data_IF_970785529787
#
_entry.id   IF_970785529787
#
_cell.length_a   1.000
_cell.length_b   1.000
_cell.length_c   1.000
_cell.angle_alpha   90.00
_cell.angle_beta   90.00
_cell.angle_gamma   90.00
#
_symmetry.space_group_name_H-M   'P 1'
#
loop_
_entity.id
_entity.type
_entity.pdbx_description
1 polymer ?
#
# COMPACT_ATOMS: atom_id res chain seq x y z
N UNK A 1 13.21 14.98 -15.98
CA UNK A 1 13.22 13.87 -14.33
C UNK A 1 13.28 12.52 -14.83
N UNK A 2 13.96 11.51 -13.98
CA UNK A 2 14.11 10.42 -14.22
C UNK A 2 12.82 9.51 -13.24
N UNK A 3 11.96 9.07 -13.47
CA UNK A 3 10.89 8.10 -12.58
C UNK A 3 11.58 7.15 -11.92
N UNK A 4 11.50 6.70 -10.78
CA UNK A 4 12.04 5.47 -9.92
C UNK A 4 10.79 4.22 -9.82
N UNK A 5 11.04 3.38 -10.57
CA UNK A 5 10.21 2.27 -10.45
C UNK A 5 10.01 1.51 -8.72
N UNK A 6 8.75 1.45 -8.47
CA UNK A 6 8.43 0.99 -6.97
C UNK A 6 7.83 0.28 -7.26
N UNK A 7 7.56 -0.85 -5.76
CA UNK A 7 6.77 -1.91 -5.63
C UNK A 7 6.33 -1.87 -4.35
N UNK A 8 4.34 -1.64 -4.18
CA UNK A 8 3.77 -2.11 -3.14
C UNK A 8 2.82 -2.40 -2.69
N UNK A 9 3.04 -3.01 -1.44
CA UNK A 9 1.83 -4.18 -1.50
C UNK A 9 0.93 -3.67 -0.74
N UNK A 10 -0.25 -3.98 -1.09
CA UNK A 10 -1.75 -3.62 -0.83
C UNK A 10 -2.63 -4.53 -0.16
N UNK A 11 -3.02 -4.29 0.79
CA UNK A 11 -4.20 -5.76 1.94
C UNK A 11 -5.27 -4.83 2.33
N UNK A 12 -6.31 -5.86 2.73
CA UNK A 12 -7.45 -5.41 3.26
C UNK A 12 -8.01 -6.28 3.54
N UNK A 13 -8.63 -6.51 5.24
CA UNK A 13 -9.86 -7.77 5.53
C UNK A 13 -10.80 -6.68 5.89
N UNK A 14 -10.94 -5.96 5.48
CA UNK A 14 -12.34 -5.48 5.88
C UNK A 14 -13.12 -4.33 4.50
N UNK A 15 -14.35 -4.87 4.05
CA UNK A 15 -15.11 -4.49 2.39
C UNK A 15 -13.80 -4.23 1.65
N UNK A 16 -13.07 -5.33 1.42
CA UNK A 16 -11.89 -5.52 1.20
C UNK A 16 -11.61 -5.02 -0.45
N UNK A 17 -12.90 -5.24 -1.13
CA UNK A 17 -12.93 -5.04 -2.69
C UNK A 17 -13.14 -3.24 -2.70
N UNK A 18 -13.94 -2.70 -1.59
CA UNK A 18 -14.33 -1.41 -1.65
C UNK A 18 -12.45 -0.77 -1.59
N UNK A 19 -12.02 -1.19 -0.64
CA UNK A 19 -10.34 -0.26 0.07
C UNK A 19 -10.11 -0.71 -1.33
N UNK A 20 -9.26 -1.96 -1.17
CA UNK A 20 -8.74 -2.10 -1.93
C UNK A 20 -8.74 -1.12 -3.74
N UNK A 21 -9.62 -1.17 -4.16
CA UNK A 21 -10.19 -0.61 -5.73
C UNK A 21 -9.95 1.25 -5.31
N UNK A 22 -10.37 1.74 -4.06
CA UNK A 22 -10.29 3.28 -3.68
C UNK A 22 -8.53 2.98 -3.56
N UNK A 23 -7.81 2.80 -2.87
CA UNK A 23 -6.57 2.42 -2.63
C UNK A 23 -5.86 2.49 -4.30
N UNK A 24 -6.20 1.81 -4.87
CA UNK A 24 -5.72 1.72 -6.47
C UNK A 24 -6.27 2.55 -7.22
N UNK A 25 -6.87 3.70 -7.26
CA UNK A 25 -7.77 4.87 -7.71
C UNK A 25 -6.66 6.03 -7.35
N UNK A 26 -6.39 5.88 -5.75
CA UNK A 26 -6.05 7.10 -5.70
C UNK A 26 -4.58 7.06 -6.10
N UNK A 27 -3.26 5.77 -6.33
CA UNK A 27 -2.14 5.74 -6.81
C UNK A 27 -2.35 5.94 -7.60
N UNK A 28 -3.27 4.94 -8.67
CA UNK A 28 -3.50 5.74 -10.38
C UNK A 28 -3.53 7.43 -9.99
N UNK A 29 -3.97 7.94 -9.17
CA UNK A 29 -3.90 9.22 -9.58
C UNK A 29 -2.90 9.78 -9.45
N UNK A 30 -1.87 9.35 -8.76
CA UNK A 30 0.16 10.17 -8.70
C UNK A 30 0.73 9.45 -9.09
N UNK A 31 0.43 8.06 -9.51
CA UNK A 31 1.82 7.44 -10.10
C UNK A 31 1.73 6.77 -11.54
N UNK A 32 2.79 6.73 -11.81
CA UNK A 32 3.01 6.40 -13.37
C UNK A 32 2.58 5.44 -13.86
N UNK A 33 2.33 3.90 -14.66
CA UNK A 33 3.00 3.11 -14.88
C UNK A 33 2.18 2.26 -14.47
N UNK A 34 1.13 2.51 -13.14
CA UNK A 34 1.12 1.21 -12.56
C UNK A 34 0.19 0.40 -13.11
N UNK A 35 1.11 -1.10 -12.54
CA UNK A 35 0.29 -2.36 -12.81
C UNK A 35 0.01 -3.20 -11.88
N UNK A 36 -0.95 -3.86 -11.40
CA UNK A 36 -1.48 -4.78 -10.13
C UNK A 36 -1.27 -6.27 -10.73
N UNK A 37 -0.67 -7.11 -9.47
CA UNK A 37 -0.78 -8.39 -9.86
C UNK A 37 -2.67 -8.81 -9.74
N UNK A 38 -2.59 -9.76 -10.16
CA UNK A 38 -3.84 -10.68 -9.23
C UNK A 38 -4.04 -10.43 -7.71
N UNK A 39 -5.17 -10.51 -7.42
CA UNK A 39 -5.74 -10.51 -5.85
C UNK A 39 -5.23 -11.95 -5.10
N UNK A 40 -4.53 -12.05 -4.01
CA UNK A 40 -4.43 -13.36 -3.51
C UNK A 40 -4.70 -13.18 -2.43
N UNK A 41 -5.01 -14.26 -1.21
CA UNK A 41 -6.16 -14.60 -0.49
C UNK A 41 -5.39 -14.49 1.06
N UNK A 42 -4.90 -14.25 1.82
CA UNK A 42 -4.10 -14.72 2.82
C UNK A 42 -4.30 -14.82 4.20
N UNK A 43 -4.26 -15.35 5.07
CA UNK A 43 -4.79 -15.77 6.78
C UNK A 43 -3.72 -14.88 7.53
N UNK A 44 -4.41 -13.90 8.59
CA UNK A 44 -3.77 -13.29 9.20
C UNK A 44 -3.12 -14.21 10.56
N UNK A 45 -1.81 -14.39 10.85
CA UNK A 45 -1.62 -14.95 12.13
C UNK A 45 -1.76 -14.04 13.56
N UNK A 46 -2.32 -15.03 14.29
CA UNK A 46 -2.85 -14.42 15.43
C UNK A 46 -3.93 -13.08 15.48
N UNK A 47 -4.70 -12.95 14.38
CA UNK A 47 -5.85 -11.65 14.31
C UNK A 47 -6.69 -12.19 14.44
N UNK A 48 -8.20 -11.69 14.74
CA UNK A 48 -9.35 -12.84 14.93
C UNK A 48 -10.31 -12.32 13.54
N UNK A 49 -9.69 -11.04 12.84
CA UNK A 49 -10.23 -10.60 11.89
C UNK A 49 -10.22 -11.65 10.73
N UNK A 50 -10.95 -11.19 9.83
CA UNK A 50 -11.31 -12.41 8.27
C UNK A 50 -9.72 -12.25 7.58
N UNK A 51 -9.84 -12.92 6.69
CA UNK A 51 -8.34 -13.29 5.24
C UNK A 51 -8.06 -11.69 5.14
N UNK A 52 -7.43 -11.71 4.55
CA UNK A 52 -6.81 -10.31 3.41
C UNK A 52 -6.90 -10.72 2.21
N UNK A 53 -7.50 -9.79 1.74
CA UNK A 53 -7.13 -9.79 0.18
C UNK A 53 -5.49 -8.83 -0.38
N UNK A 54 -5.19 -9.19 -0.84
CA UNK A 54 -3.77 -8.54 -1.13
C UNK A 54 -3.34 -8.83 -2.64
N UNK A 55 -2.23 -7.72 -2.84
CA UNK A 55 -1.88 -7.09 -4.33
C UNK A 55 -0.80 -6.73 -4.22
N UNK A 56 -0.22 -6.43 -5.37
CA UNK A 56 1.61 -6.33 -5.38
C UNK A 56 1.11 -4.92 -6.65
N UNK A 57 1.60 -4.16 -6.49
CA UNK A 57 1.50 -2.89 -7.81
C UNK A 57 2.98 -2.61 -7.77
N UNK A 58 2.88 -2.53 -8.99
CA UNK A 58 4.38 -1.78 -10.01
C UNK A 58 4.23 -0.47 -10.65
N UNK A 59 4.75 0.75 -10.39
CA UNK A 59 4.56 1.97 -10.68
C UNK A 59 5.97 2.61 -10.89
N UNK A 60 5.88 3.80 -11.31
CA UNK A 60 7.12 4.57 -11.36
C UNK A 60 6.69 5.46 -10.56
N UNK A 61 7.32 6.94 -9.69
CA UNK A 61 7.74 7.39 -9.70
C UNK A 61 8.54 8.60 -9.25
N UNK A 62 8.22 9.60 -9.22
CA UNK A 62 9.11 11.10 -9.43
C UNK A 62 9.24 11.25 -7.92
N UNK A 63 8.68 11.08 -6.83
CA UNK A 63 8.11 11.61 -5.29
C UNK A 63 9.90 10.67 -5.00
N UNK A 64 10.27 11.56 -3.54
CA UNK A 64 11.10 11.03 -3.08
C UNK A 64 10.33 9.90 -1.59
N UNK A 65 11.26 8.98 -1.78
CA UNK A 65 10.94 8.11 -0.78
C UNK A 65 10.07 8.97 0.82
N UNK A 66 10.26 10.07 1.09
CA UNK A 66 9.48 10.51 2.32
C UNK A 66 7.83 10.79 1.94
N UNK A 67 8.07 11.63 0.84
CA UNK A 67 7.38 11.96 0.29
C UNK A 67 6.25 11.02 -0.04
N UNK A 68 6.28 9.59 -0.87
CA UNK A 68 5.91 8.51 -1.10
C UNK A 68 4.88 8.41 -0.49
N UNK A 69 5.74 7.72 1.11
CA UNK A 69 5.46 7.29 2.25
C UNK A 69 4.55 8.10 2.95
N UNK A 70 4.15 9.85 2.82
CA UNK A 70 3.57 10.49 3.07
C UNK A 70 2.16 10.25 2.67
N UNK A 71 2.39 10.19 1.14
CA UNK A 71 1.00 9.64 0.48
C UNK A 71 0.16 8.69 0.67
N UNK A 72 0.94 7.52 0.64
CA UNK A 72 0.18 6.45 0.85
C UNK A 72 -0.52 5.96 2.75
N UNK A 73 -0.30 7.02 3.65
CA UNK A 73 -0.41 7.65 4.89
C UNK A 73 -1.59 8.01 4.57
N UNK A 74 -2.08 9.08 3.75
CA UNK A 74 -3.05 10.11 3.98
C UNK A 74 -4.03 9.00 2.85
N UNK A 75 -3.88 7.92 2.01
CA UNK A 75 -4.66 6.98 1.69
C UNK A 75 -4.99 6.35 2.79
N UNK A 76 -4.48 5.69 3.22
CA UNK A 76 -4.51 4.23 4.28
C UNK A 76 -5.82 5.20 4.76
N UNK A 77 -5.56 6.54 6.01
CA UNK A 77 -6.17 7.29 6.19
C UNK A 77 -7.61 7.62 6.24
N UNK A 78 -7.50 7.92 4.67
CA UNK A 78 -8.79 8.36 4.11
C UNK A 78 -9.68 6.94 3.88
N UNK A 79 -8.98 5.87 4.18
CA UNK A 79 -10.07 4.31 3.75
C UNK A 79 -10.53 3.86 5.49
N UNK A 80 -10.01 5.25 6.29
CA UNK A 80 -10.14 4.42 7.44
C UNK A 80 -9.42 3.86 8.37
N UNK A 81 -8.02 3.87 8.43
CA UNK A 81 -7.16 2.82 8.76
C UNK A 81 -6.86 3.38 10.30
N UNK A 82 -7.10 4.65 10.48
CA UNK A 82 -6.73 5.21 11.88
C UNK A 82 -7.87 5.70 12.41
N UNK A 83 -9.00 5.33 11.81
CA UNK A 83 -10.09 5.76 12.77
C UNK A 83 -10.28 4.30 14.41
N UNK A 84 -10.56 5.23 15.48
CA UNK A 84 -10.26 4.21 17.12
C UNK A 84 -11.49 3.40 16.99
N UNK A 85 -12.33 3.39 15.73
CA UNK A 85 -13.69 2.19 16.07
C UNK A 85 -13.82 1.28 14.83
N UNK A 86 -12.29 1.48 13.81
CA UNK A 86 -12.26 0.30 12.68
C UNK A 86 -12.24 -1.13 13.31
N UNK A 87 -12.93 -2.03 12.37
CA UNK A 87 -13.00 -3.28 12.80
C UNK A 87 -12.41 -4.20 11.55
N UNK A 88 -11.01 -4.30 11.85
CA UNK A 88 -9.86 -4.79 11.05
C UNK A 88 -9.06 -3.62 10.97
N UNK A 89 -8.47 -4.32 9.43
CA UNK A 89 -7.27 -3.32 8.66
C UNK A 89 -8.22 -3.02 7.53
N UNK A 90 -8.96 -1.79 7.15
CA UNK A 90 -9.43 -1.69 5.92
C UNK A 90 -8.39 -1.18 5.03
N UNK A 91 -6.66 -0.82 5.03
CA UNK A 91 -6.17 -0.38 4.14
C UNK A 91 -4.55 -0.80 4.46
N UNK A 92 -3.97 -1.67 3.80
CA UNK A 92 -2.46 -1.20 4.39
C UNK A 92 -1.60 -1.25 3.17
N UNK A 93 -0.94 -0.17 2.82
CA UNK A 93 0.46 -0.38 1.88
C UNK A 93 1.16 0.33 2.74
N UNK A 94 2.07 -1.11 2.13
CA UNK A 94 3.91 -0.96 2.49
C UNK A 94 4.39 -0.85 0.80
N UNK A 95 5.51 0.08 1.45
CA UNK A 95 6.62 -0.04 0.16
C UNK A 95 7.28 -1.06 0.45
N UNK A 96 7.79 -2.37 -0.93
CA UNK A 96 8.48 -3.09 -0.83
C UNK A 96 9.66 -2.98 -1.51
N UNK A 97 10.15 -2.05 -2.78
CA UNK A 97 11.21 -1.86 -2.74
C UNK A 97 10.77 -0.22 -3.51
N UNK A 98 11.83 -0.23 -4.04
CA UNK A 98 11.83 1.88 -3.94
C UNK A 98 13.13 1.85 -4.98
N UNK A 99 13.15 1.66 -6.19
CA UNK A 99 14.31 1.79 -6.99
C UNK A 99 15.49 0.55 -6.49
N UNK A 100 16.81 1.15 -6.18
CA UNK A 100 17.96 0.51 -5.73
C UNK A 100 18.66 0.28 -4.58
N UNK A 101 17.27 1.15 -3.44
CA UNK A 101 17.25 1.47 -1.45
C UNK A 101 17.42 0.40 -0.99
N UNK A 102 18.16 -0.10 -0.05
CA UNK A 102 18.00 -1.18 1.04
C UNK A 102 18.32 -0.41 2.24
N UNK A 103 18.02 -1.00 3.30
CA UNK A 103 18.26 -0.13 4.33
C UNK A 103 17.34 0.11 5.49
N UNK A 104 17.04 1.09 6.08
CA UNK A 104 16.49 1.21 7.40
C UNK A 104 16.39 2.99 6.66
N UNK A 105 15.24 3.88 6.53
CA UNK A 105 14.60 4.81 5.98
C UNK A 105 13.52 5.37 7.13
N UNK A 106 13.91 5.96 8.11
CA UNK A 106 12.85 6.44 9.25
C UNK A 106 12.07 5.53 9.95
N UNK A 107 12.29 4.37 9.88
CA UNK A 107 11.10 3.09 10.43
C UNK A 107 10.79 2.27 9.15
N UNK A 108 11.16 2.72 7.89
CA UNK A 108 11.13 2.09 6.66
C UNK A 108 12.36 1.16 6.44
N UNK A 109 12.02 0.03 6.40
CA UNK A 109 13.04 -1.26 5.88
C UNK A 109 12.66 -1.97 4.61
N UNK A 110 13.47 -1.23 3.86
CA UNK A 110 13.64 -1.67 2.59
C UNK A 110 14.74 -2.94 1.50
N UNK A 111 14.45 -3.69 1.34
CA UNK A 111 15.60 -4.90 1.15
C UNK A 111 16.90 -5.04 0.46
#
# INVERSE_FOLDING_TARGET
MSLIPVYLGLGSNVERERHLHAGLDALAAFLHDLRCSPVFESEPVGIKSGPFFNLVVSARTDLPLAELSLRLKHIEADNGRYAPERKGLPLDIDVLFYGDLVGDFDGLVLP
#
